data_IF_648256802372
#
_entry.id   IF_648256802372
#
_cell.length_a   1.000
_cell.length_b   1.000
_cell.length_c   1.000
_cell.angle_alpha   90.00
_cell.angle_beta   90.00
_cell.angle_gamma   90.00
#
_symmetry.space_group_name_H-M   'P 1'
#
loop_
_entity.id
_entity.type
_entity.pdbx_description
1 polymer ?
#
# COMPACT_ATOMS: atom_id res chain seq x y z
N UNK A 1 -38.06 -3.86 -11.66
CA UNK A 1 -37.62 -2.67 -11.67
C UNK A 1 -39.20 -1.47 -12.87
N UNK A 2 -39.78 -0.49 -12.57
CA UNK A 2 -40.87 0.27 -13.68
C UNK A 2 -40.89 1.63 -13.48
N UNK A 3 -41.22 1.85 -14.40
CA UNK A 3 -41.26 3.59 -14.64
C UNK A 3 -43.16 3.74 -14.40
N UNK A 4 -43.52 4.63 -13.81
CA UNK A 4 -45.06 5.03 -14.27
C UNK A 4 -44.88 6.55 -14.78
N UNK A 5 -45.46 6.96 -15.91
CA UNK A 5 -45.30 8.81 -16.05
C UNK A 5 -47.09 8.88 -15.52
N UNK A 6 -47.36 10.14 -15.16
CA UNK A 6 -48.23 11.12 -14.21
C UNK A 6 -48.54 12.21 -15.15
N UNK A 7 -50.06 11.88 -15.96
CA UNK A 7 -50.35 13.35 -17.05
C UNK A 7 -50.91 14.05 -16.08
N UNK A 8 -51.27 15.73 -16.13
CA UNK A 8 -51.47 16.21 -15.36
C UNK A 8 -52.23 17.38 -16.23
N UNK A 9 -53.84 17.48 -16.77
CA UNK A 9 -54.24 18.11 -17.56
C UNK A 9 -54.52 19.75 -16.61
N UNK A 10 -54.83 21.08 -17.41
CA UNK A 10 -55.12 22.15 -17.39
C UNK A 10 -56.43 22.36 -15.98
N UNK A 11 -56.91 21.37 -16.03
CA UNK A 11 -58.15 21.37 -14.72
C UNK A 11 -57.80 20.58 -13.52
N UNK A 12 -56.63 20.36 -13.93
CA UNK A 12 -55.77 18.99 -12.45
C UNK A 12 -56.39 17.55 -12.17
N UNK A 13 -57.46 17.04 -13.57
CA UNK A 13 -57.48 16.00 -13.47
C UNK A 13 -56.04 15.10 -13.82
N UNK A 14 -55.73 13.44 -13.04
CA UNK A 14 -54.50 12.82 -13.55
C UNK A 14 -54.92 11.54 -14.20
N UNK A 15 -54.13 11.54 -15.19
CA UNK A 15 -53.93 9.91 -15.80
C UNK A 15 -52.31 9.56 -15.21
N UNK A 16 -52.27 8.47 -14.79
CA UNK A 16 -51.19 7.81 -14.98
C UNK A 16 -51.00 6.46 -15.75
N UNK A 17 -49.58 6.52 -16.53
CA UNK A 17 -49.87 5.35 -17.17
C UNK A 17 -49.51 3.96 -16.49
N UNK A 18 -49.59 2.68 -16.96
CA UNK A 18 -49.36 1.19 -16.49
C UNK A 18 -47.99 1.03 -16.29
N UNK A 19 -47.69 0.55 -15.44
CA UNK A 19 -46.24 0.07 -15.33
C UNK A 19 -45.47 -0.09 -16.23
N UNK A 20 -44.17 0.39 -16.85
CA UNK A 20 -43.84 -0.27 -18.02
C UNK A 20 -42.34 -1.30 -17.62
N UNK A 21 -42.19 -1.88 -17.26
CA UNK A 21 -41.06 -2.88 -16.97
C UNK A 21 -39.53 -2.62 -18.09
N UNK A 22 -38.64 -2.20 -17.22
CA UNK A 22 -37.70 -1.75 -17.78
C UNK A 22 -36.21 -2.50 -16.80
N UNK A 23 -36.58 -3.63 -16.61
CA UNK A 23 -35.89 -4.33 -16.02
C UNK A 23 -34.31 -4.86 -16.56
N UNK A 24 -35.00 -4.79 -17.89
CA UNK A 24 -34.04 -5.29 -19.03
C UNK A 24 -32.79 -3.71 -20.26
N UNK A 25 -33.43 -2.87 -19.53
CA UNK A 25 -32.84 -1.62 -20.05
C UNK A 25 -32.35 -0.71 -19.05
N UNK A 26 -32.03 -1.08 -17.87
CA UNK A 26 -30.75 -0.81 -16.77
C UNK A 26 -30.01 -1.90 -16.34
N UNK A 27 -29.27 -1.54 -17.12
CA UNK A 27 -27.80 -2.84 -16.54
C UNK A 27 -27.19 -1.31 -15.21
N UNK A 28 -26.91 -2.43 -14.38
CA UNK A 28 -25.81 -1.80 -13.30
C UNK A 28 -24.27 -2.51 -13.40
N UNK A 29 -23.62 -1.86 -14.02
CA UNK A 29 -22.62 -2.26 -14.71
C UNK A 29 -21.61 -1.57 -13.31
N UNK A 30 -21.83 -3.09 -11.94
CA UNK A 30 -21.38 -3.59 -10.79
C UNK A 30 -19.90 -3.47 -10.66
N UNK A 31 -18.63 -3.17 -11.14
CA UNK A 31 -17.27 -3.48 -11.16
C UNK A 31 -16.74 -3.38 -9.91
N UNK A 32 -17.22 -4.54 -9.27
CA UNK A 32 -16.76 -3.93 -8.00
C UNK A 32 -15.29 -3.84 -7.69
N UNK A 33 -14.60 -3.42 -6.30
CA UNK A 33 -13.00 -3.22 -6.21
C UNK A 33 -12.26 -4.38 -6.38
N UNK A 34 -11.17 -3.94 -7.14
CA UNK A 34 -10.00 -4.44 -7.83
C UNK A 34 -8.96 -4.20 -7.06
N UNK A 35 -7.62 -5.04 -6.30
CA UNK A 35 -6.57 -4.58 -6.24
C UNK A 35 -5.52 -5.73 -6.08
N UNK A 36 -4.10 -4.91 -6.44
CA UNK A 36 -3.54 -6.22 -6.97
C UNK A 36 -2.00 -5.84 -6.10
N UNK A 37 -1.58 -6.18 -5.53
CA UNK A 37 0.24 -6.39 -4.53
C UNK A 37 0.73 -7.10 -5.70
N UNK A 38 1.95 -6.94 -5.77
CA UNK A 38 3.18 -7.34 -6.01
C UNK A 38 4.37 -7.14 -5.13
N UNK A 39 4.88 -7.91 -5.00
CA UNK A 39 6.32 -8.22 -4.66
C UNK A 39 7.21 -7.40 -5.29
N UNK A 40 8.41 -6.73 -4.98
CA UNK A 40 9.10 -5.70 -6.05
C UNK A 40 10.30 -7.17 -5.78
N UNK A 41 10.61 -7.92 -6.88
CA UNK A 41 11.72 -9.21 -6.75
C UNK A 41 13.00 -8.35 -7.05
N UNK A 42 13.12 -7.06 -7.49
CA UNK A 42 14.32 -6.53 -7.71
C UNK A 42 14.70 -5.18 -6.29
N UNK A 43 13.94 -5.55 -5.44
CA UNK A 43 14.40 -4.49 -4.77
C UNK A 43 15.71 -5.23 -3.56
N UNK A 44 16.45 -4.56 -3.49
CA UNK A 44 17.85 -4.69 -3.49
C UNK A 44 18.36 -4.68 -1.78
N UNK A 45 18.90 -4.86 -0.92
CA UNK A 45 18.83 -4.10 0.52
C UNK A 45 20.41 -3.96 -0.04
N UNK A 46 20.56 -2.55 -0.30
CA UNK A 46 21.84 -2.19 -0.71
C UNK A 46 23.23 -1.92 1.00
N UNK A 47 24.02 -2.53 1.35
CA UNK A 47 25.09 -2.03 2.55
C UNK A 47 25.88 -0.25 1.95
N UNK A 48 25.53 0.17 2.53
CA UNK A 48 26.53 2.05 2.67
C UNK A 48 27.42 2.10 3.58
N UNK A 49 28.63 2.31 3.30
CA UNK A 49 30.10 1.85 4.34
C UNK A 49 30.27 3.02 4.45
N UNK A 50 30.00 4.40 3.78
CA UNK A 50 30.44 5.73 3.58
C UNK A 50 30.75 6.57 5.14
N UNK A 51 30.01 6.39 5.70
CA UNK A 51 29.66 7.18 6.82
C UNK A 51 29.42 6.76 8.36
N UNK A 52 29.94 7.88 9.35
CA UNK A 52 29.90 7.35 10.57
C UNK A 52 28.25 7.52 10.68
N UNK A 53 27.91 6.18 11.75
CA UNK A 53 27.01 5.99 12.59
C UNK A 53 27.16 4.85 13.79
N UNK A 54 26.36 5.59 14.81
CA UNK A 54 26.23 5.63 16.36
C UNK A 54 27.14 4.85 17.35
N UNK A 55 27.36 4.48 18.47
CA UNK A 55 28.35 3.87 18.88
C UNK A 55 28.43 2.75 19.22
N UNK A 56 29.68 1.83 19.12
CA UNK A 56 29.67 0.59 19.39
C UNK A 56 29.23 -0.52 20.53
N UNK A 57 28.15 -1.46 20.14
CA UNK A 57 27.92 -2.67 21.43
C UNK A 57 28.71 -3.42 21.49
N UNK A 58 29.67 -4.34 20.15
CA UNK A 58 30.25 -5.09 19.97
C UNK A 58 32.32 -4.58 20.58
N UNK A 59 32.42 -5.66 21.81
CA UNK A 59 33.57 -4.90 21.72
C UNK A 59 34.51 -6.35 22.01
N UNK A 60 35.72 -6.73 20.54
CA UNK A 60 36.59 -7.27 20.28
C UNK A 60 37.69 -6.96 20.58
N UNK A 61 38.14 -6.51 21.84
CA UNK A 61 39.82 -5.80 22.54
C UNK A 61 40.52 -4.96 21.71
N UNK A 62 41.52 -4.76 21.13
CA UNK A 62 42.12 -4.51 20.74
C UNK A 62 41.54 -3.86 19.41
N UNK A 63 40.39 -4.30 18.81
CA UNK A 63 39.69 -3.82 17.43
C UNK A 63 37.98 -3.55 17.58
N UNK A 64 37.79 -2.27 18.01
CA UNK A 64 36.23 -1.76 18.03
C UNK A 64 35.60 -1.90 16.61
N UNK A 65 34.58 -3.25 16.26
CA UNK A 65 33.90 -3.55 15.60
C UNK A 65 33.22 -2.15 15.18
N UNK A 66 33.33 -1.73 13.62
CA UNK A 66 32.23 -0.83 13.24
C UNK A 66 33.09 0.40 13.21
N UNK A 67 34.17 0.81 14.17
CA UNK A 67 34.93 1.68 14.11
C UNK A 67 35.99 1.70 13.37
N UNK A 68 36.21 2.59 12.15
CA UNK A 68 37.19 2.69 10.55
C UNK A 68 37.81 3.35 11.20
N UNK A 69 39.17 3.22 11.36
CA UNK A 69 40.68 3.76 11.78
C UNK A 69 41.16 4.42 11.04
N UNK A 70 40.71 4.23 9.75
CA UNK A 70 40.75 4.81 8.50
C UNK A 70 40.07 6.27 8.44
N UNK A 71 39.02 6.16 8.71
CA UNK A 71 37.50 7.03 8.65
C UNK A 71 37.50 7.87 9.67
N UNK A 72 37.53 9.39 9.62
CA UNK A 72 37.45 10.35 10.59
C UNK A 72 35.83 10.49 11.17
N UNK A 73 36.05 9.94 12.51
CA UNK A 73 34.96 10.16 13.12
C UNK A 73 35.23 8.71 14.34
N UNK A 74 33.31 8.82 14.98
CA UNK A 74 33.70 7.63 15.90
C UNK A 74 32.14 6.90 15.73
N UNK A 75 32.57 5.46 15.49
CA UNK A 75 30.98 4.95 15.56
C UNK A 75 30.84 3.79 13.98
N UNK A 76 29.69 3.22 14.38
CA UNK A 76 29.66 1.88 13.15
C UNK A 76 29.83 2.51 11.08
N UNK A 77 30.56 2.11 10.15
CA UNK A 77 30.30 3.08 9.07
C UNK A 77 29.12 2.30 8.23
N UNK A 78 28.37 1.26 8.51
CA UNK A 78 27.47 0.81 7.83
C UNK A 78 25.82 0.83 7.76
N UNK A 79 25.23 1.18 7.20
CA UNK A 79 23.61 1.33 7.46
C UNK A 79 23.46 0.48 5.66
N UNK A 80 22.18 -0.11 6.59
CA UNK A 80 21.60 -1.10 4.98
C UNK A 80 19.99 -0.21 4.85
N UNK A 81 19.84 -0.28 3.47
CA UNK A 81 18.57 0.20 2.82
C UNK A 81 18.20 -0.59 1.55
N UNK A 82 17.06 0.02 1.30
CA UNK A 82 16.60 -1.06 0.10
C UNK A 82 16.37 0.56 -0.48
N UNK A 83 16.47 -0.16 -1.91
CA UNK A 83 16.92 0.88 -3.04
C UNK A 83 15.42 1.22 -3.50
N UNK A 84 14.35 0.69 -2.75
CA UNK A 84 12.47 1.11 -3.02
C UNK A 84 11.71 0.12 -2.50
N UNK A 85 10.26 0.56 -2.18
CA UNK A 85 9.67 -0.49 -1.45
C UNK A 85 9.64 -1.72 -2.18
N UNK A 86 9.41 -2.91 -0.70
CA UNK A 86 9.81 -4.07 -1.45
C UNK A 86 7.92 -4.62 -1.24
N UNK A 87 6.89 -3.80 -1.24
CA UNK A 87 5.62 -4.56 -1.28
C UNK A 87 5.28 -3.33 -1.84
N UNK A 88 4.63 -3.02 -2.84
CA UNK A 88 3.91 -1.59 -3.60
C UNK A 88 1.96 -2.02 -3.90
N UNK A 89 1.49 -1.04 -3.69
CA UNK A 89 -0.15 -1.58 -4.60
C UNK A 89 -0.09 -0.98 -6.04
N UNK A 90 -0.47 -1.65 -6.73
CA UNK A 90 -0.15 -1.03 -8.02
C UNK A 90 -1.20 -1.52 -8.78
N UNK A 91 -2.34 -1.11 -8.13
CA UNK A 91 -3.52 -0.89 -8.48
C UNK A 91 -4.34 -1.01 -7.43
N UNK A 92 -5.64 0.50 -7.20
CA UNK A 92 -6.54 0.72 -6.83
C UNK A 92 -7.98 1.11 -7.73
N UNK A 93 -8.89 -0.05 -8.48
CA UNK A 93 -9.88 0.45 -8.88
C UNK A 93 -10.81 0.18 -8.28
N UNK A 94 -11.83 1.08 -7.37
CA UNK A 94 -12.73 1.42 -6.70
C UNK A 94 -14.11 1.13 -7.17
N UNK A 95 -14.09 0.87 -8.38
CA UNK A 95 -15.31 0.76 -9.67
C UNK A 95 -15.88 1.97 -9.77
N UNK A 96 -17.46 1.73 -10.19
CA UNK A 96 -18.42 3.48 -10.16
C UNK A 96 -19.02 4.22 -9.32
N UNK A 97 -18.82 3.01 -8.08
CA UNK A 97 -18.68 3.48 -6.75
C UNK A 97 -17.99 4.79 -6.08
N UNK A 98 -17.09 4.07 -6.24
CA UNK A 98 -15.93 5.22 -5.79
C UNK A 98 -15.55 4.73 -4.60
N UNK A 99 -14.55 5.18 -3.27
CA UNK A 99 -13.92 4.44 -2.44
C UNK A 99 -14.54 4.62 -1.11
N UNK A 100 -14.74 3.70 -0.76
CA UNK A 100 -15.45 3.70 0.57
C UNK A 100 -15.55 5.06 1.73
N UNK A 101 -16.30 5.51 2.14
CA UNK A 101 -16.52 6.58 2.64
C UNK A 101 -16.47 6.19 3.82
N UNK A 102 -16.53 5.03 5.01
CA UNK A 102 -16.03 4.44 5.91
C UNK A 102 -15.80 2.49 5.62
N UNK A 103 -15.44 2.21 6.32
CA UNK A 103 -14.93 0.54 6.67
C UNK A 103 -14.04 0.48 5.38
N UNK A 104 -13.16 1.32 4.87
CA UNK A 104 -12.15 1.30 3.82
C UNK A 104 -11.53 -0.67 3.98
N UNK A 105 -11.27 -0.77 2.94
CA UNK A 105 -10.20 -2.33 3.42
C UNK A 105 -8.96 -1.52 3.55
N UNK A 106 -8.55 -2.00 4.87
CA UNK A 106 -6.94 -1.99 5.57
C UNK A 106 -6.52 -3.28 5.36
N UNK A 107 -5.43 -2.99 4.24
CA UNK A 107 -4.36 -3.94 3.95
C UNK A 107 -2.90 -4.08 5.23
N UNK A 108 -2.73 -5.20 5.92
CA UNK A 108 -1.53 -5.66 6.83
C UNK A 108 -0.25 -6.16 5.96
N UNK A 109 0.77 -5.25 6.64
CA UNK A 109 1.50 -5.93 5.81
C UNK A 109 2.11 -6.86 7.30
N UNK A 110 2.28 -7.98 6.96
CA UNK A 110 2.67 -9.34 7.91
C UNK A 110 4.16 -9.67 7.76
N UNK A 111 5.07 -9.43 8.35
CA UNK A 111 6.80 -9.50 8.85
C UNK A 111 6.37 -10.94 9.39
N UNK A 112 6.42 -12.06 8.60
CA UNK A 112 6.49 -13.67 9.35
C UNK A 112 7.89 -13.86 9.95
N UNK A 113 8.98 -13.51 9.49
CA UNK A 113 10.30 -13.62 10.44
C UNK A 113 10.85 -12.31 10.02
N UNK A 114 11.14 -11.57 11.13
CA UNK A 114 11.91 -10.30 11.08
C UNK A 114 13.00 -10.43 10.87
N UNK A 115 14.32 -11.42 10.88
CA UNK A 115 15.40 -11.72 10.26
C UNK A 115 16.26 -11.47 9.64
N UNK A 116 16.46 -10.27 8.99
CA UNK A 116 16.84 -10.25 7.64
C UNK A 116 18.21 -11.28 7.01
N UNK A 117 18.36 -11.88 8.29
CA UNK A 117 19.85 -12.83 7.72
C UNK A 117 20.81 -11.53 7.64
N UNK A 118 20.78 -10.40 7.03
CA UNK A 118 22.16 -9.39 7.34
C UNK A 118 22.70 -8.90 8.66
N UNK A 119 23.68 -9.87 8.42
CA UNK A 119 24.31 -8.99 9.67
C UNK A 119 25.51 -7.60 9.40
N UNK A 120 25.66 -6.86 10.30
CA UNK A 120 26.29 -5.64 10.44
C UNK A 120 27.67 -5.77 11.17
N UNK A 121 28.49 -5.04 10.30
CA UNK A 121 29.81 -5.00 11.17
C UNK A 121 30.01 -5.02 12.41
N UNK A 122 28.89 -4.14 13.12
CA UNK A 122 28.42 -4.44 14.52
C UNK A 122 28.25 -5.12 15.57
N UNK A 123 28.06 -6.37 15.08
CA UNK A 123 27.12 -7.60 15.10
C UNK A 123 25.36 -7.23 15.45
N UNK A 124 24.53 -6.65 15.00
CA UNK A 124 23.76 -6.67 15.01
C UNK A 124 22.84 -7.09 13.45
#
# INVERSE_FOLDING_TARGET
>A
MGVTVTLRDGDNDTVQSATADISGQVRFNDDGPRVAISVNSSAVAGLDESGASGTATLDTGAVVKGNDPDVSGAGYISKASSNGAVVTLTTEAYGADGAAVAGSKVYNLVVSNATSGLALTDGS
#
